data_IF_585995183328
#
_entry.id   IF_585995183328
#
_cell.length_a   1.000
_cell.length_b   1.000
_cell.length_c   1.000
_cell.angle_alpha   90.00
_cell.angle_beta   90.00
_cell.angle_gamma   90.00
#
_symmetry.space_group_name_H-M   'P 1'
#
loop_
_entity.id
_entity.type
_entity.pdbx_description
1 polymer ?
#
# COMPACT_ATOMS: atom_id res chain seq x y z
N UNK A 1 15.95 34.40 6.34
CA UNK A 1 14.98 33.27 5.69
C UNK A 1 15.25 32.09 5.86
N UNK A 2 13.70 31.43 6.11
CA UNK A 2 13.30 30.07 6.10
C UNK A 2 13.47 29.27 5.29
N UNK A 3 14.65 28.62 4.79
CA UNK A 3 14.94 27.60 4.15
C UNK A 3 13.91 26.64 4.87
N UNK A 4 13.04 26.22 4.01
CA UNK A 4 11.89 25.36 3.92
C UNK A 4 12.73 23.80 3.71
N UNK A 5 12.78 23.43 5.08
CA UNK A 5 13.90 21.96 4.91
C UNK A 5 13.44 20.95 4.42
N UNK A 6 14.09 20.48 3.50
CA UNK A 6 13.79 19.57 2.39
C UNK A 6 12.69 18.07 2.76
N UNK A 7 12.95 17.66 4.09
CA UNK A 7 12.00 17.00 4.98
C UNK A 7 10.43 17.45 4.90
N UNK A 8 10.45 18.61 5.46
CA UNK A 8 9.34 19.42 5.40
C UNK A 8 8.21 19.19 3.93
N UNK A 9 9.18 19.45 2.61
CA UNK A 9 8.36 18.64 1.36
C UNK A 9 8.10 17.71 1.40
N UNK A 10 9.23 16.77 1.67
CA UNK A 10 9.02 15.25 2.01
C UNK A 10 7.74 14.64 2.39
N UNK A 11 7.74 15.03 3.78
CA UNK A 11 6.03 14.90 4.59
C UNK A 11 5.06 15.63 4.17
N UNK A 12 4.72 16.50 3.22
CA UNK A 12 3.71 16.94 2.60
C UNK A 12 3.40 16.60 1.76
N UNK A 13 4.38 15.42 1.16
CA UNK A 13 4.40 14.81 -0.51
C UNK A 13 3.62 13.38 0.33
N UNK A 14 4.26 12.80 1.37
CA UNK A 14 3.61 11.69 1.70
C UNK A 14 2.32 11.83 2.69
N UNK A 15 1.82 12.98 3.02
CA UNK A 15 0.13 13.50 3.41
C UNK A 15 -0.38 13.43 2.47
N UNK A 16 0.07 13.81 1.30
CA UNK A 16 -0.77 14.06 -0.26
C UNK A 16 -1.03 12.52 -0.63
N UNK A 17 -0.03 11.56 -0.52
CA UNK A 17 0.11 10.01 -1.00
C UNK A 17 -0.99 9.00 -0.39
N UNK A 18 -1.13 9.76 1.32
CA UNK A 18 -1.90 8.81 2.06
C UNK A 18 -3.59 9.40 1.77
N UNK A 19 -3.40 10.68 1.48
CA UNK A 19 -4.82 11.07 0.91
C UNK A 19 -5.29 10.48 -0.12
N UNK A 20 -4.62 10.35 -1.23
CA UNK A 20 -5.36 10.15 -2.44
C UNK A 20 -5.45 8.51 -2.82
N UNK A 21 -4.57 7.67 -1.45
CA UNK A 21 -4.63 6.40 -0.80
C UNK A 21 -6.30 6.34 -0.59
N UNK A 22 -6.43 6.90 0.36
CA UNK A 22 -7.50 6.64 1.20
C UNK A 22 -9.20 7.02 -0.72
N UNK A 23 -8.68 8.16 -0.72
CA UNK A 23 -9.98 8.40 -2.06
C UNK A 23 -9.78 7.62 -3.04
N UNK A 24 -8.73 7.29 -3.95
CA UNK A 24 -8.70 6.13 -4.67
C UNK A 24 -9.87 4.52 -4.41
N UNK A 25 -9.17 4.37 -3.19
CA UNK A 25 -9.66 2.79 -2.69
C UNK A 25 -11.38 3.47 -2.17
N UNK A 26 -11.80 4.42 -2.18
CA UNK A 26 -13.30 5.05 -1.98
C UNK A 26 -14.11 4.81 -3.58
N UNK A 27 -15.06 4.33 -3.05
CA UNK A 27 -16.21 3.85 -4.45
C UNK A 27 -16.94 4.85 -5.06
N UNK A 28 -17.02 5.83 -4.44
CA UNK A 28 -17.32 7.03 -4.66
C UNK A 28 -16.58 8.09 -5.27
N UNK A 29 -15.32 7.58 -5.76
CA UNK A 29 -14.85 8.48 -6.16
C UNK A 29 -14.95 9.09 -8.09
N UNK A 30 -14.84 10.27 -7.49
CA UNK A 30 -15.62 11.15 -9.00
C UNK A 30 -14.26 11.51 -9.48
N UNK A 31 -15.35 11.18 -11.36
CA UNK A 31 -13.44 11.24 -12.46
C UNK A 31 -12.77 12.87 -11.63
N UNK A 32 -13.39 13.68 -11.42
CA UNK A 32 -12.40 15.30 -11.01
C UNK A 32 -11.06 14.59 -10.37
N UNK A 33 -11.58 13.80 -9.54
CA UNK A 33 -10.64 13.19 -8.23
C UNK A 33 -9.60 12.66 -9.17
N UNK A 34 -9.76 11.61 -9.62
CA UNK A 34 -9.29 10.81 -10.34
C UNK A 34 -8.18 12.18 -11.48
N UNK A 35 -8.73 13.09 -11.92
CA UNK A 35 -7.95 13.69 -12.79
C UNK A 35 -6.95 14.74 -12.02
N UNK A 36 -7.75 15.17 -10.51
CA UNK A 36 -6.07 15.75 -9.80
C UNK A 36 -5.78 15.03 -9.50
N UNK A 37 -5.75 13.62 -9.19
CA UNK A 37 -4.62 12.64 -8.42
C UNK A 37 -3.56 12.66 -10.07
N UNK A 38 -4.10 12.46 -11.52
CA UNK A 38 -3.40 12.28 -12.09
C UNK A 38 -2.20 13.53 -12.61
N UNK A 39 -2.68 14.96 -12.20
CA UNK A 39 -1.78 15.89 -12.36
C UNK A 39 -1.54 16.13 -11.07
N UNK A 40 -1.40 15.67 -9.67
CA UNK A 40 -0.69 15.64 -8.66
C UNK A 40 0.64 14.69 -9.17
N UNK A 41 0.40 13.33 -9.37
CA UNK A 41 1.39 12.18 -9.46
C UNK A 41 2.23 13.17 -10.56
N UNK A 42 1.63 14.08 -12.02
CA UNK A 42 2.52 14.49 -13.11
C UNK A 42 3.35 15.35 -12.92
N UNK A 43 3.18 16.47 -11.35
CA UNK A 43 3.73 17.79 -10.96
C UNK A 43 4.77 17.19 -10.85
N UNK A 44 5.08 15.99 -10.06
CA UNK A 44 6.76 15.48 -9.09
C UNK A 44 6.80 14.09 -9.52
N UNK A 45 8.11 13.87 -10.14
CA UNK A 45 8.09 12.26 -9.99
C UNK A 45 8.82 11.31 -8.46
N UNK A 46 8.85 12.19 -7.43
CA UNK A 46 8.45 11.86 -6.31
C UNK A 46 7.06 11.44 -5.70
N UNK A 47 6.19 12.32 -6.15
CA UNK A 47 4.47 12.04 -5.83
C UNK A 47 4.49 10.95 -5.91
N UNK A 48 4.87 9.59 -7.43
CA UNK A 48 4.40 8.89 -8.10
C UNK A 48 5.12 7.67 -7.02
N UNK A 49 6.03 7.72 -6.23
CA UNK A 49 7.01 7.34 -5.72
C UNK A 49 6.32 7.11 -3.96
N UNK A 50 5.92 8.15 -3.70
CA UNK A 50 5.53 8.44 -1.82
C UNK A 50 4.34 7.40 -2.10
N UNK A 51 3.97 7.59 -3.26
CA UNK A 51 2.27 7.11 -3.61
C UNK A 51 2.35 5.40 -3.72
N UNK A 52 3.35 4.69 -4.24
CA UNK A 52 3.67 3.61 -4.72
C UNK A 52 4.10 3.23 -2.95
N UNK A 53 4.48 3.42 -1.85
CA UNK A 53 5.13 3.20 -0.76
C UNK A 53 3.74 2.64 -0.22
N UNK A 54 2.26 4.01 -0.27
CA UNK A 54 1.12 3.65 0.41
C UNK A 54 0.78 2.11 -0.43
N UNK A 55 0.71 2.46 -1.45
CA UNK A 55 -0.09 1.28 -1.92
C UNK A 55 0.55 0.13 -1.46
N UNK A 56 1.94 -0.23 -1.18
CA UNK A 56 2.56 -1.38 -1.04
C UNK A 56 1.90 -2.00 0.51
N UNK A 57 1.74 -1.13 0.93
CA UNK A 57 0.91 -1.13 2.25
C UNK A 57 0.07 -1.20 2.61
N UNK A 58 -1.23 -0.92 1.69
CA UNK A 58 -2.30 -1.42 1.57
C UNK A 58 -2.59 -2.41 1.07
N UNK A 59 -1.84 -2.47 -0.12
CA UNK A 59 -1.93 -3.75 -0.62
C UNK A 59 -1.40 -5.06 0.43
N UNK A 60 -0.83 -4.85 1.73
CA UNK A 60 -0.38 -5.68 2.54
C UNK A 60 -1.64 -5.92 3.58
N UNK A 61 -2.13 -5.11 3.78
CA UNK A 61 -3.36 -5.06 4.75
C UNK A 61 -4.28 -5.44 3.92
N UNK A 62 -4.73 -5.40 2.39
CA UNK A 62 -6.14 -6.19 2.06
C UNK A 62 -5.71 -7.71 1.84
N UNK A 63 -4.26 -8.30 1.99
CA UNK A 63 -3.83 -10.01 1.79
C UNK A 63 -4.18 -10.18 3.12
N UNK A 64 -4.27 -9.17 4.30
CA UNK A 64 -4.20 -9.58 5.49
C UNK A 64 -5.43 -10.98 5.71
N UNK A 65 -5.37 -12.56 6.06
CA UNK A 65 -6.42 -12.95 6.81
C UNK A 65 -7.19 -12.46 7.41
N UNK A 66 -8.47 -12.29 6.69
CA UNK A 66 -10.07 -12.03 8.01
C UNK A 66 -9.65 -12.64 8.90
N UNK A 67 -9.24 -13.76 8.63
CA UNK A 67 -9.15 -14.63 10.45
C UNK A 67 -8.50 -14.02 10.76
N UNK A 68 -8.32 -13.68 12.39
CA UNK A 68 -7.58 -13.96 13.50
C UNK A 68 -7.00 -15.37 13.64
N UNK A 69 -5.63 -15.70 12.69
CA UNK A 69 -5.01 -17.01 12.87
C UNK A 69 -4.41 -16.48 13.90
N UNK A 70 -4.71 -16.62 15.61
CA UNK A 70 -3.55 -17.03 16.39
C UNK A 70 -2.33 -17.27 15.98
N UNK A 71 -1.18 -16.52 16.62
CA UNK A 71 0.10 -16.78 15.98
C UNK A 71 0.56 -18.31 16.45
N UNK A 72 -0.34 -18.87 17.49
CA UNK A 72 -0.01 -20.15 18.23
C UNK A 72 -0.07 -21.54 16.79
N UNK A 73 -0.82 -20.84 15.72
CA UNK A 73 -0.84 -22.35 14.56
C UNK A 73 0.28 -22.39 13.82
N UNK A 74 0.80 -21.28 13.37
CA UNK A 74 1.93 -21.38 12.29
C UNK A 74 3.66 -22.08 13.53
N UNK A 75 3.33 -22.68 14.19
CA UNK A 75 4.48 -23.30 14.74
C UNK A 75 4.43 -24.53 14.85
N UNK A 76 3.33 -25.32 14.11
CA UNK A 76 2.77 -26.50 14.68
C UNK A 76 2.65 -27.19 12.93
N UNK A 77 2.94 -26.02 12.76
CA UNK A 77 2.97 -27.07 10.21
C UNK A 77 4.02 -27.26 9.85
N UNK A 78 5.05 -27.54 10.51
CA UNK A 78 6.56 -27.97 9.76
C UNK A 78 6.45 -29.70 9.91
N UNK A 79 5.49 -30.30 9.94
CA UNK A 79 5.94 -31.95 9.99
C UNK A 79 5.27 -32.66 8.82
N UNK A 80 4.54 -32.44 8.53
CA UNK A 80 3.94 -33.14 7.27
C UNK A 80 4.34 -33.25 5.95
N UNK A 81 5.03 -33.19 5.52
CA UNK A 81 5.94 -33.56 4.36
C UNK A 81 5.70 -34.74 4.43
N UNK A 82 4.20 -35.84 3.67
CA UNK A 82 4.14 -36.22 3.24
C UNK A 82 4.68 -37.26 1.65
N UNK A 83 5.79 -37.10 1.68
CA UNK A 83 5.82 -38.26 0.70
C UNK A 83 5.22 -38.38 -0.39
N UNK A 84 5.54 -37.83 -1.54
CA UNK A 84 5.79 -38.32 -2.89
C UNK A 84 5.05 -39.59 -3.45
N UNK A 85 4.58 -39.78 -4.29
CA UNK A 85 4.46 -40.85 -5.16
C UNK A 85 2.83 -41.03 -5.51
N UNK A 86 2.09 -41.55 -6.92
CA UNK A 86 2.10 -41.85 -7.98
C UNK A 86 0.70 -41.76 -8.63
N UNK A 87 1.36 -40.70 -9.70
CA UNK A 87 0.12 -41.06 -10.97
C UNK A 87 1.07 -41.94 -12.34
N UNK A 88 0.51 -42.97 -12.11
CA UNK A 88 0.67 -43.44 -13.28
C UNK A 88 0.67 -45.32 -12.98
#
# INVERSE_FOLDING_TARGET
MYTTRPEETDATVLDQAAHWCMRLHDDNCRADERLAFQQWVQADPRHAFEYAKMLEIWDLSEHLPAQPMTAKTLLTGHLSGQIETRKT
#
